data_IF_189720607579
#
_entry.id   IF_189720607579
#
_cell.length_a   1.000
_cell.length_b   1.000
_cell.length_c   1.000
_cell.angle_alpha   90.00
_cell.angle_beta   90.00
_cell.angle_gamma   90.00
#
_symmetry.space_group_name_H-M   'P 1'
#
loop_
_entity.id
_entity.type
_entity.pdbx_description
1 polymer ?
#
# COMPACT_ATOMS: atom_id res chain seq x y z
N UNK A 1 -4.60 23.53 18.98
CA UNK A 1 -3.38 23.34 18.93
C UNK A 1 -3.11 22.31 19.85
N UNK A 2 -1.71 21.57 19.68
CA UNK A 2 -1.47 19.78 19.97
C UNK A 2 -0.12 19.88 19.99
N UNK A 3 0.23 19.27 20.92
CA UNK A 3 2.18 18.94 20.68
C UNK A 3 2.28 17.48 19.36
N UNK A 4 3.31 18.08 18.63
CA UNK A 4 3.64 17.47 18.07
C UNK A 4 3.81 15.57 18.06
N UNK A 5 3.65 15.64 19.36
CA UNK A 5 3.84 13.98 19.85
C UNK A 5 2.37 13.39 19.69
N UNK A 6 1.03 13.99 20.30
CA UNK A 6 0.09 13.63 20.23
C UNK A 6 -0.44 13.45 18.47
N UNK A 7 -0.42 14.92 17.63
CA UNK A 7 -0.27 14.60 16.00
C UNK A 7 0.11 13.55 15.92
N UNK A 8 1.29 13.25 16.12
CA UNK A 8 1.86 11.99 15.80
C UNK A 8 0.99 10.61 16.02
N UNK A 9 1.09 10.52 17.41
CA UNK A 9 0.33 9.40 17.86
C UNK A 9 -1.14 9.10 17.48
N UNK A 10 -1.62 9.74 16.91
CA UNK A 10 -3.29 9.59 16.37
C UNK A 10 -3.07 9.53 14.46
N UNK A 11 -1.79 10.32 13.94
CA UNK A 11 -1.72 10.69 12.46
C UNK A 11 -0.75 8.89 12.03
N UNK A 12 -0.31 8.08 13.16
CA UNK A 12 0.70 7.32 12.60
C UNK A 12 -0.39 6.03 12.34
N UNK A 13 -1.14 5.88 13.05
CA UNK A 13 -2.12 4.60 12.73
C UNK A 13 -3.49 4.75 11.38
N UNK A 14 -3.47 6.21 11.07
CA UNK A 14 -4.08 6.50 9.94
C UNK A 14 -3.73 5.94 8.54
N UNK A 15 -2.11 6.80 8.43
CA UNK A 15 -1.41 7.13 7.57
C UNK A 15 -0.76 5.63 7.32
N UNK A 16 -0.05 4.88 7.95
CA UNK A 16 0.18 3.94 7.78
C UNK A 16 -0.59 2.38 7.47
N UNK A 17 -2.36 2.56 8.07
CA UNK A 17 -3.11 1.44 7.37
C UNK A 17 -3.47 2.31 5.80
N UNK A 18 -3.46 3.61 5.69
CA UNK A 18 -3.68 4.06 4.27
C UNK A 18 -2.62 3.28 3.09
N UNK A 19 -1.12 3.70 3.41
CA UNK A 19 0.00 2.92 3.09
C UNK A 19 -0.33 1.29 2.87
N UNK A 20 -0.39 0.59 3.91
CA UNK A 20 -1.23 -0.57 3.20
C UNK A 20 -1.94 -1.23 2.61
N UNK A 21 -3.03 -0.47 3.03
CA UNK A 21 -4.18 -0.83 2.10
C UNK A 21 -3.39 -0.23 0.33
N UNK A 22 -2.95 0.65 0.16
CA UNK A 22 -2.56 1.05 -1.23
C UNK A 22 -1.33 0.10 -1.81
N UNK A 23 -0.72 -0.55 -0.33
CA UNK A 23 0.57 -1.69 -1.00
C UNK A 23 -0.44 -2.89 -1.11
N UNK A 24 -1.68 -3.36 -0.50
CA UNK A 24 -2.25 -4.45 -0.78
C UNK A 24 -2.86 -4.74 -2.37
N UNK A 25 -3.66 -3.81 -2.37
CA UNK A 25 -4.26 -3.49 -4.07
C UNK A 25 -2.91 -4.50 -5.28
N UNK A 26 -1.83 -3.88 -5.62
CA UNK A 26 -0.72 -4.56 -6.27
C UNK A 26 -1.05 -5.80 -5.79
N UNK A 27 -0.54 -6.32 -4.31
CA UNK A 27 -0.32 -8.04 -4.48
C UNK A 27 -1.16 -8.40 -4.83
N UNK A 28 -2.85 -7.95 -4.32
CA UNK A 28 -4.18 -8.95 -4.70
C UNK A 28 -3.95 -9.43 -6.36
N UNK A 29 -3.82 -8.15 -7.00
CA UNK A 29 -3.85 -8.33 -8.59
C UNK A 29 -2.36 -8.90 -9.07
N UNK A 30 -1.03 -9.26 -8.32
CA UNK A 30 -0.31 -10.14 -8.73
C UNK A 30 -0.69 -11.80 -8.58
N UNK A 31 -1.41 -11.77 -7.67
CA UNK A 31 -1.79 -12.96 -6.84
C UNK A 31 -3.10 -13.40 -7.70
N UNK A 32 -3.81 -12.85 -8.18
CA UNK A 32 -4.89 -13.37 -9.26
C UNK A 32 -3.54 -13.61 -10.63
N UNK A 33 -3.39 -12.60 -11.22
CA UNK A 33 -2.23 -13.25 -12.54
C UNK A 33 -1.79 -14.06 -12.47
N UNK A 34 -0.90 -14.71 -11.19
CA UNK A 34 -0.54 -16.11 -10.98
C UNK A 34 -1.51 -16.90 -10.95
N UNK A 35 -2.52 -16.92 -10.06
CA UNK A 35 -3.52 -17.84 -10.11
C UNK A 35 -4.50 -18.13 -11.61
N UNK A 36 -4.38 -16.86 -12.43
CA UNK A 36 -4.61 -17.18 -14.21
C UNK A 36 -3.89 -17.94 -14.63
N UNK A 37 -2.71 -17.98 -14.64
CA UNK A 37 -1.51 -18.03 -15.90
C UNK A 37 -1.12 -19.31 -14.90
N UNK A 38 -1.19 -19.74 -13.96
CA UNK A 38 -0.74 -20.89 -13.51
C UNK A 38 -2.01 -21.71 -12.54
N UNK A 39 -2.57 -21.83 -12.90
CA UNK A 39 -4.00 -22.59 -12.16
C UNK A 39 -3.70 -24.31 -11.81
N UNK A 40 -2.95 -25.02 -12.34
CA UNK A 40 -2.83 -25.82 -12.35
C UNK A 40 -1.59 -25.85 -11.04
N UNK A 41 -0.62 -25.63 -11.08
CA UNK A 41 0.79 -25.23 -9.82
C UNK A 41 0.40 -24.36 -8.73
N UNK A 42 -0.58 -23.68 -8.87
CA UNK A 42 -0.85 -22.52 -7.87
C UNK A 42 -1.84 -23.17 -6.49
N UNK A 43 -2.92 -24.28 -7.07
CA UNK A 43 -3.51 -24.91 -6.17
C UNK A 43 -2.35 -26.21 -5.08
N UNK A 44 -1.42 -26.16 -5.40
CA UNK A 44 0.15 -26.47 -4.81
C UNK A 44 0.66 -25.88 -4.14
N UNK A 45 1.17 -24.65 -4.53
CA UNK A 45 1.66 -23.05 -3.40
C UNK A 45 0.94 -21.66 -3.93
N UNK A 46 0.27 -22.10 -3.40
CA UNK A 46 -1.00 -20.46 -3.18
C UNK A 46 -0.86 -20.11 -2.18
N UNK A 47 -0.50 -21.19 -1.34
CA UNK A 47 -0.83 -20.66 0.36
C UNK A 47 1.17 -19.94 0.30
N UNK A 48 2.10 -20.38 0.08
CA UNK A 48 3.81 -19.68 0.05
C UNK A 48 3.61 -18.67 -0.97
N UNK A 49 2.69 -18.53 -1.92
CA UNK A 49 3.21 -17.23 -2.84
C UNK A 49 2.11 -15.83 -2.01
N UNK A 50 0.89 -16.15 -1.24
CA UNK A 50 0.08 -15.42 -0.44
C UNK A 50 1.21 -14.99 0.16
N UNK A 51 2.04 -16.09 1.31
CA UNK A 51 2.73 -15.58 2.52
C UNK A 51 3.66 -14.80 1.79
N UNK A 52 3.88 -14.99 1.04
CA UNK A 52 5.86 -14.01 0.45
C UNK A 52 5.17 -12.27 0.11
N UNK A 53 3.90 -12.47 -0.92
CA UNK A 53 3.05 -10.95 -1.04
C UNK A 53 2.77 -10.52 0.28
N UNK A 54 2.17 -11.01 1.55
CA UNK A 54 1.89 -10.87 2.59
C UNK A 54 2.66 -9.95 3.02
N UNK A 55 3.86 -10.70 3.55
CA UNK A 55 5.43 -10.13 3.79
C UNK A 55 5.90 -8.82 3.16
N UNK A 56 5.84 -9.41 1.42
CA UNK A 56 6.41 -7.67 0.92
C UNK A 56 5.16 -6.84 0.76
N UNK A 57 4.28 -6.58 1.03
CA UNK A 57 3.47 -5.37 1.11
C UNK A 57 3.51 -4.72 2.76
N UNK A 58 3.95 -5.46 3.71
CA UNK A 58 3.94 -4.97 4.65
C UNK A 58 5.12 -4.55 5.26
N UNK A 59 6.64 -5.19 4.25
CA UNK A 59 7.81 -4.26 4.11
C UNK A 59 7.37 -2.87 3.66
N UNK A 60 7.12 -2.95 2.26
CA UNK A 60 6.81 -1.94 1.31
C UNK A 60 6.11 -0.91 2.37
N UNK A 61 4.54 -1.10 2.70
CA UNK A 61 3.62 -0.16 4.03
C UNK A 61 4.45 0.24 4.67
N UNK A 62 5.14 -0.54 5.47
CA UNK A 62 6.09 -0.10 6.62
C UNK A 62 6.90 0.76 6.17
N UNK A 63 8.05 0.64 5.32
CA UNK A 63 9.07 1.12 5.20
C UNK A 63 8.71 2.39 4.31
N UNK A 64 7.74 2.44 3.19
CA UNK A 64 7.02 4.01 3.14
C UNK A 64 6.38 4.60 3.89
N UNK A 65 5.98 4.47 5.35
CA UNK A 65 5.21 4.81 6.48
C UNK A 65 6.94 5.70 7.17
N UNK A 66 7.69 4.82 7.28
CA UNK A 66 9.05 5.47 8.13
C UNK A 66 9.96 6.28 7.33
N UNK A 67 9.94 6.04 5.55
CA UNK A 67 10.35 6.99 5.37
C UNK A 67 9.70 8.18 4.94
N UNK A 68 8.75 8.21 5.17
CA UNK A 68 7.46 9.60 5.18
C UNK A 68 7.93 10.49 6.58
N UNK A 69 7.83 9.35 7.53
CA UNK A 69 8.27 9.97 9.23
C UNK A 69 9.45 10.22 9.41
N UNK A 70 10.91 9.77 8.74
CA UNK A 70 12.42 10.07 9.30
C UNK A 70 12.90 11.34 9.24
N UNK A 71 11.69 12.54 9.21
CA UNK A 71 12.32 13.79 9.15
C UNK A 71 11.10 14.51 10.73
N UNK A 72 10.42 13.84 11.15
CA UNK A 72 9.53 14.40 12.26
C UNK A 72 10.50 15.12 13.11
N UNK A 73 10.22 16.46 13.40
CA UNK A 73 10.71 16.88 14.89
C UNK A 73 9.20 16.49 15.88
N UNK A 74 9.91 15.61 16.12
CA UNK A 74 8.48 14.85 17.23
C UNK A 74 8.34 15.21 18.69
N UNK A 75 9.35 16.16 19.15
CA UNK A 75 9.97 16.18 20.50
C UNK A 75 9.65 17.68 20.53
N UNK A 76 9.17 18.30 19.11
CA UNK A 76 9.69 19.96 19.20
C UNK A 76 8.04 20.52 20.38
N UNK A 77 8.31 21.43 21.40
CA UNK A 77 7.57 22.23 21.75
C UNK A 77 6.76 23.15 21.60
N UNK A 78 7.04 23.55 19.93
CA UNK A 78 6.35 24.56 19.68
C UNK A 78 4.63 23.36 19.10
N UNK A 79 3.38 24.38 19.58
CA UNK A 79 2.15 23.50 19.42
C UNK A 79 1.86 23.84 17.89
N UNK A 80 1.30 23.01 17.61
CA UNK A 80 1.07 22.87 15.85
C UNK A 80 -0.37 23.03 15.95
N UNK A 81 -0.73 23.83 14.69
CA UNK A 81 -2.33 24.05 14.74
C UNK A 81 -3.33 23.20 13.72
N UNK A 82 -2.11 22.75 13.43
CA UNK A 82 -3.10 21.03 12.64
C UNK A 82 -1.90 20.15 12.45
N UNK A 83 -3.06 19.02 13.21
CA UNK A 83 -1.76 17.69 12.01
C UNK A 83 -1.75 17.21 10.90
N UNK A 84 -1.01 17.27 10.14
CA UNK A 84 -1.12 16.88 8.97
C UNK A 84 0.08 16.24 8.86
N UNK A 85 0.12 14.70 7.96
CA UNK A 85 0.68 14.35 7.64
C UNK A 85 1.98 14.16 7.10
N UNK A 86 1.63 15.82 5.85
CA UNK A 86 2.34 16.46 5.12
C UNK A 86 2.69 17.60 5.14
N UNK A 87 4.05 17.94 5.84
CA UNK A 87 4.41 19.65 6.14
C UNK A 87 5.63 19.95 4.92
N UNK A 88 5.77 21.12 4.84
CA UNK A 88 6.61 21.58 4.52
C UNK A 88 8.26 20.91 4.32
N UNK A 89 8.73 20.42 5.04
CA UNK A 89 9.87 19.46 5.41
C UNK A 89 9.64 17.95 5.05
N UNK A 90 8.68 17.33 4.87
CA UNK A 90 8.28 16.00 4.12
C UNK A 90 7.33 16.06 2.67
N UNK A 91 6.58 17.50 2.60
CA UNK A 91 5.54 17.20 1.65
C UNK A 91 5.89 16.60 -0.11
N UNK A 92 7.39 16.55 -0.22
CA UNK A 92 8.34 15.95 -1.69
C UNK A 92 8.43 14.69 -1.33
N UNK A 93 8.68 13.88 -0.21
CA UNK A 93 8.34 12.65 -0.01
C UNK A 93 7.13 12.02 0.10
N UNK A 94 6.39 12.85 0.80
CA UNK A 94 4.72 12.46 0.83
C UNK A 94 3.86 12.51 -0.56
N UNK A 95 4.75 13.28 -1.51
CA UNK A 95 3.84 13.59 -2.95
C UNK A 95 4.45 12.10 -4.04
N UNK A 96 6.18 12.13 -3.76
CA UNK A 96 6.66 10.92 -4.29
C UNK A 96 5.74 9.52 -3.99
N UNK A 97 5.45 9.28 -2.85
CA UNK A 97 4.79 7.99 -2.56
C UNK A 97 3.43 7.92 -2.64
N UNK A 98 2.90 8.81 -2.21
CA UNK A 98 1.55 9.23 -2.74
C UNK A 98 1.17 8.92 -4.13
N UNK A 99 2.19 9.78 -4.95
CA UNK A 99 1.61 9.60 -6.31
C UNK A 99 1.88 8.12 -6.84
N UNK A 100 2.88 7.32 -6.34
CA UNK A 100 3.50 6.04 -6.85
C UNK A 100 2.48 5.44 -6.59
N UNK A 101 1.60 5.32 -5.18
CA UNK A 101 0.26 4.15 -4.42
C UNK A 101 -0.55 4.53 -6.07
N UNK A 102 -0.93 6.04 -6.27
CA UNK A 102 -2.18 6.28 -6.70
C UNK A 102 -2.10 6.02 -8.32
N UNK A 103 -0.62 6.04 -8.60
CA UNK A 103 -0.57 5.00 -10.12
C UNK A 103 -0.48 3.78 -10.52
N UNK A 104 0.33 3.19 -9.10
CA UNK A 104 -0.31 1.53 -9.05
C UNK A 104 -1.43 1.21 -8.66
N UNK A 105 -2.38 1.84 -7.87
CA UNK A 105 -3.91 1.92 -7.73
C UNK A 105 -4.52 1.69 -9.04
N UNK A 106 -4.34 2.78 -9.90
CA UNK A 106 -5.10 2.90 -11.01
C UNK A 106 -4.70 1.99 -11.69
N UNK A 107 -3.22 1.52 -12.14
CA UNK A 107 -3.29 0.55 -13.12
C UNK A 107 -3.85 -1.01 -12.67
N UNK A 108 -3.90 -0.82 -11.31
CA UNK A 108 -4.28 -2.34 -10.86
C UNK A 108 -5.95 -1.90 -10.62
N UNK A 109 -6.75 -1.15 -10.73
CA UNK A 109 -8.09 -1.05 -11.04
C UNK A 109 -8.37 -1.55 -12.91
N UNK A 110 -7.55 -1.02 -13.21
CA UNK A 110 -7.63 -1.26 -14.58
C UNK A 110 -7.61 -2.62 -15.22
N UNK A 111 -6.33 -3.37 -14.74
CA UNK A 111 -6.10 -4.77 -14.90
C UNK A 111 -7.06 -5.81 -14.14
N UNK A 112 -7.86 -5.40 -12.97
CA UNK A 112 -8.62 -6.37 -11.81
C UNK A 112 -9.39 -6.91 -13.01
N UNK A 113 -10.58 -6.21 -13.51
CA UNK A 113 -11.56 -6.21 -14.65
C UNK A 113 -10.96 -6.78 -16.04
N UNK A 114 -10.02 -6.92 -16.23
CA UNK A 114 -9.37 -7.58 -17.98
C UNK A 114 -9.17 -8.85 -17.16
N UNK A 115 -8.50 -9.25 -16.03
CA UNK A 115 -8.51 -10.64 -15.63
C UNK A 115 -9.64 -11.12 -15.03
N UNK A 116 -10.84 -10.52 -14.50
CA UNK A 116 -11.70 -11.21 -14.28
C UNK A 116 -12.08 -11.82 -15.80
N UNK A 117 -11.76 -11.04 -16.30
CA UNK A 117 -12.81 -11.31 -18.27
C UNK A 117 -11.95 -12.51 -18.46
N UNK A 118 -11.11 -12.15 -18.49
CA UNK A 118 -10.36 -13.78 -19.01
C UNK A 118 -10.34 -15.24 -17.98
N UNK A 119 -10.25 -14.64 -16.94
CA UNK A 119 -11.03 -16.01 -16.18
C UNK A 119 -12.15 -16.83 -16.23
N UNK A 120 -13.04 -15.77 -16.74
CA UNK A 120 -14.36 -16.24 -17.05
C UNK A 120 -14.40 -16.59 -18.39
N UNK A 121 -13.53 -16.24 -19.02
CA UNK A 121 -13.16 -16.95 -20.87
C UNK A 121 -12.48 -18.38 -20.90
N UNK A 122 -11.87 -18.34 -19.91
CA UNK A 122 -11.56 -20.22 -19.83
C UNK A 122 -11.98 -20.90 -18.89
N UNK A 123 -12.84 -20.29 -17.88
CA UNK A 123 -14.03 -21.27 -16.58
C UNK A 123 -15.11 -21.40 -18.49
N UNK A 124 -15.11 -21.07 -19.37
CA UNK A 124 -16.31 -20.88 -20.56
C UNK A 124 -15.70 -22.55 -21.52
N UNK A 125 -13.99 -22.32 -21.48
CA UNK A 125 -13.98 -23.61 -22.29
C UNK A 125 -13.80 -24.27 -21.77
N UNK A 126 -13.99 -25.07 -20.71
CA UNK A 126 -13.57 -26.09 -20.18
C UNK A 126 -14.81 -26.63 -19.25
#
# INVERSE_FOLDING_TARGET
MSLPWECFMMRTPITLTLLLNAASTPAIVIERIVATHFSSRYEKFGKSIAVILVIGQLAIGVGSFLFIVSNFKIFDTEKVVYCSTANEGNALKSAIIFGFYMTIDMLSALSFPVLFYINKEIFAIF
#
